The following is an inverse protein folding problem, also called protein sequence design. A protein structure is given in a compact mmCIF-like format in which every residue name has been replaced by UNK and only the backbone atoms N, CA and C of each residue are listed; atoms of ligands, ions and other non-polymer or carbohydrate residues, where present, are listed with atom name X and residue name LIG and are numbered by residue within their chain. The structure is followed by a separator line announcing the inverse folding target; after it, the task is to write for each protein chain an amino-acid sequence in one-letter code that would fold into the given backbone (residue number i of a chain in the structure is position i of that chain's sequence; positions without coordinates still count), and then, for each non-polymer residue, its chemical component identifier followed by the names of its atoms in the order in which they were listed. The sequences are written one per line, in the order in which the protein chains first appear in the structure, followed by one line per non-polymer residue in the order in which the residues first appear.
data_IF_656007897817
#
_entry.id   IF_656007897817
#
_cell.length_a   1.000
_cell.length_b   1.000
_cell.length_c   1.000
_cell.angle_alpha   90.00
_cell.angle_beta   90.00
_cell.angle_gamma   90.00
#
_symmetry.space_group_name_H-M   'P 1'
#
loop_
_entity.id
_entity.type
_entity.pdbx_description
1 polymer ?
#
# COMPACT_ATOMS: atom_id res chain seq x y z
N UNK A 1 16.45 7.70 19.74
CA UNK A 1 16.87 8.61 19.75
C UNK A 1 16.52 8.82 21.87
N UNK A 2 17.30 8.60 22.88
CA UNK A 2 17.05 8.69 23.96
C UNK A 2 16.57 7.52 24.93
N UNK A 3 16.27 6.64 24.06
CA UNK A 3 15.18 5.87 24.29
C UNK A 3 13.37 5.70 23.08
N UNK A 4 13.49 6.43 23.10
CA UNK A 4 12.34 6.69 22.32
C UNK A 4 12.00 6.56 21.01
N UNK A 5 11.09 6.10 20.55
CA UNK A 5 10.87 5.54 18.87
C UNK A 5 10.43 6.91 18.51
N UNK A 6 10.97 8.03 17.45
CA UNK A 6 10.38 8.98 16.51
C UNK A 6 9.98 8.50 15.42
N UNK A 7 9.34 9.40 15.12
CA UNK A 7 8.29 9.57 13.53
C UNK A 7 8.45 11.19 13.33
N UNK A 8 8.57 11.05 11.62
CA UNK A 8 8.34 12.20 11.35
C UNK A 8 7.44 13.26 11.57
N UNK A 9 6.42 12.75 12.18
CA UNK A 9 5.55 14.08 13.88
C UNK A 9 6.44 14.29 14.64
N UNK A 10 6.94 13.80 15.15
CA UNK A 10 7.73 13.87 16.17
C UNK A 10 9.03 15.30 15.62
N UNK A 11 9.16 15.06 14.56
CA UNK A 11 10.44 15.87 14.41
C UNK A 11 9.50 17.11 13.63
N UNK A 12 8.44 17.03 13.14
CA UNK A 12 7.83 18.36 12.65
C UNK A 12 7.40 19.32 14.01
N UNK A 13 6.64 18.48 14.99
CA UNK A 13 6.39 19.45 16.24
C UNK A 13 7.50 20.06 17.19
N UNK A 14 8.76 18.92 17.21
CA UNK A 14 9.75 19.34 17.83
C UNK A 14 10.58 20.40 16.90
N UNK A 15 10.48 20.52 15.45
CA UNK A 15 11.09 21.97 14.87
C UNK A 15 10.21 23.25 15.13
N UNK A 16 8.92 22.64 15.29
CA UNK A 16 7.71 24.28 15.33
C UNK A 16 8.29 24.90 17.06
N UNK A 17 8.68 23.29 17.83
CA UNK A 17 8.70 24.01 19.03
C UNK A 17 9.97 25.24 19.53
N UNK A 18 9.50 26.47 19.77
CA UNK A 18 10.90 27.42 19.82
C UNK A 18 11.11 27.26 20.91
N UNK A 19 11.09 26.56 21.96
CA UNK A 19 12.01 26.44 23.03
C UNK A 19 12.81 25.12 22.91
N UNK A 20 12.62 24.50 21.82
CA UNK A 20 14.00 23.62 21.26
C UNK A 20 15.13 23.74 20.66
N UNK A 21 16.43 23.44 21.18
CA UNK A 21 17.44 24.05 20.18
C UNK A 21 17.79 23.60 18.81
N UNK A 22 17.90 24.69 17.78
CA UNK A 22 18.37 23.86 16.33
C UNK A 22 19.46 22.84 16.47
N UNK A 23 20.21 22.52 17.55
CA UNK A 23 21.21 21.46 17.45
C UNK A 23 20.41 20.15 17.57
N UNK A 24 19.44 20.08 18.73
CA UNK A 24 18.25 19.38 19.33
C UNK A 24 17.26 19.03 17.85
N UNK A 25 16.95 20.04 17.61
CA UNK A 25 15.70 19.42 15.98
C UNK A 25 16.54 18.87 14.89
N UNK A 26 18.12 19.23 14.92
CA UNK A 26 18.68 18.44 13.64
C UNK A 26 18.91 16.95 14.39
N UNK A 27 19.00 16.47 15.96
CA UNK A 27 19.01 15.40 16.00
C UNK A 27 17.94 14.56 16.21
N UNK A 28 17.01 14.53 16.48
CA UNK A 28 15.93 14.60 16.33
C UNK A 28 15.39 13.99 14.65
N UNK A 29 15.79 14.97 13.62
CA UNK A 29 15.72 14.68 12.59
C UNK A 29 16.76 13.17 11.98
N UNK A 30 17.69 13.74 12.21
CA UNK A 30 18.54 12.37 11.88
C UNK A 30 18.15 11.22 12.47
N UNK A 31 17.50 11.18 13.60
CA UNK A 31 16.89 9.35 14.40
C UNK A 31 15.71 9.71 14.27
N UNK A 32 14.16 10.60 13.26
CA UNK A 32 13.37 10.21 13.36
C UNK A 32 13.03 9.19 11.68
N UNK A 33 13.48 9.40 10.82
CA UNK A 33 13.58 8.47 9.99
C UNK A 33 14.94 8.12 9.59
N UNK A 34 15.71 7.32 9.80
CA UNK A 34 16.34 6.71 10.02
C UNK A 34 16.89 6.32 8.62
N UNK A 35 17.90 5.64 7.65
CA UNK A 35 17.76 4.49 6.42
C UNK A 35 17.58 5.39 5.20
N UNK A 36 16.98 4.09 3.95
CA UNK A 36 16.02 4.89 3.14
C UNK A 36 15.04 3.99 3.39
N UNK A 37 13.63 4.76 2.52
CA UNK A 37 11.94 4.95 2.33
C UNK A 37 11.46 6.10 2.28
N UNK A 38 10.35 5.72 2.13
CA UNK A 38 9.26 6.94 2.16
C UNK A 38 8.91 7.34 2.98
N UNK A 39 8.42 6.09 3.82
CA UNK A 39 7.93 6.56 5.39
C UNK A 39 7.59 5.38 6.06
N UNK A 40 7.29 5.48 7.49
CA UNK A 40 7.05 4.13 7.91
C UNK A 40 5.79 3.95 8.58
N UNK A 41 5.03 4.76 8.20
CA UNK A 41 3.31 4.71 8.44
C UNK A 41 2.50 4.76 7.20
N UNK A 42 1.26 4.58 7.24
CA UNK A 42 0.12 4.51 6.01
C UNK A 42 0.13 6.29 5.87
N UNK A 43 1.30 6.58 5.30
CA UNK A 43 1.39 8.29 4.75
C UNK A 43 0.72 7.59 3.36
N UNK A 44 1.46 8.97 2.27
CA UNK A 44 0.69 8.80 1.12
C UNK A 44 1.43 7.63 0.12
N UNK A 45 2.57 7.71 0.32
CA UNK A 45 3.57 6.76 -0.27
C UNK A 45 3.23 5.29 0.14
N UNK A 46 2.97 4.55 1.28
CA UNK A 46 2.79 3.14 1.88
C UNK A 46 1.58 2.70 1.36
N UNK A 47 0.56 3.72 1.24
CA UNK A 47 -0.67 3.83 1.34
C UNK A 47 -0.98 3.30 0.12
N UNK A 48 -0.38 4.43 -1.08
CA UNK A 48 -0.25 3.66 -2.72
C UNK A 48 0.49 2.42 -2.69
N UNK A 49 1.68 1.87 -2.48
CA UNK A 49 1.86 1.09 -1.92
C UNK A 49 1.09 -0.31 -1.86
N UNK A 50 0.70 -0.53 -0.73
CA UNK A 50 -0.20 -1.16 -0.31
C UNK A 50 -1.84 -1.34 -1.57
N UNK A 51 -1.76 -0.29 -2.20
CA UNK A 51 -3.42 -0.27 -2.81
C UNK A 51 -2.67 -0.94 -4.14
N UNK A 52 -1.64 -0.50 -4.67
CA UNK A 52 -0.94 -1.41 -5.95
C UNK A 52 -0.85 -2.62 -5.87
N UNK A 53 -0.83 -2.91 -4.35
CA UNK A 53 -0.69 -4.50 -4.43
C UNK A 53 -2.00 -5.26 -4.47
N UNK A 54 -3.09 -4.41 -3.39
CA UNK A 54 -4.30 -4.79 -3.40
C UNK A 54 -5.28 -4.82 -4.63
N UNK A 55 -4.78 -3.84 -5.81
CA UNK A 55 -5.77 -3.67 -7.16
C UNK A 55 -4.68 -4.74 -8.05
N UNK A 56 -3.40 -5.66 -7.55
CA UNK A 56 -2.90 -6.78 -8.45
C UNK A 56 -1.45 -6.24 -9.36
N UNK A 57 -1.82 -4.90 -9.45
CA UNK A 57 -0.29 -4.88 -10.16
C UNK A 57 0.90 -4.77 -9.45
N UNK A 58 0.70 -4.88 -8.34
CA UNK A 58 2.19 -5.12 -7.24
C UNK A 58 1.96 -6.32 -6.77
N UNK A 59 3.21 -6.83 -6.58
CA UNK A 59 3.79 -8.39 -6.47
C UNK A 59 3.56 -8.14 -4.84
N UNK A 60 3.53 -9.64 -3.84
CA UNK A 60 3.15 -9.89 -2.68
C UNK A 60 4.35 -9.07 -1.98
N UNK A 61 3.96 -8.61 -1.15
CA UNK A 61 4.51 -8.04 0.06
C UNK A 61 5.58 -6.54 -0.43
N UNK A 62 4.52 -5.84 -1.72
CA UNK A 62 5.29 -4.63 -2.38
C UNK A 62 4.79 -3.23 -1.18
N UNK A 63 3.86 -3.63 -0.21
CA UNK A 63 3.40 -2.25 0.26
C UNK A 63 4.24 -2.59 2.14
N UNK A 64 4.76 -3.82 1.73
CA UNK A 64 5.15 -3.94 3.83
C UNK A 64 6.44 -4.04 3.59
N UNK A 65 7.20 -4.62 3.17
CA UNK A 65 8.64 -5.34 2.94
C UNK A 65 9.27 -3.43 3.21
N UNK A 66 10.25 -3.64 3.85
CA UNK A 66 11.01 -2.14 3.78
C UNK A 66 12.13 -2.37 3.34
N UNK A 67 12.22 -0.87 2.87
CA UNK A 67 13.04 -0.76 1.62
C UNK A 67 14.66 -1.23 2.27
N UNK A 68 15.02 -1.39 2.89
CA UNK A 68 16.34 -2.02 4.09
C UNK A 68 15.83 -3.53 3.98
N UNK A 69 15.24 -3.81 3.78
CA UNK A 69 15.19 -5.42 4.02
C UNK A 69 16.07 -6.00 3.11
N UNK A 70 16.40 -7.44 3.40
CA UNK A 70 17.55 -8.01 2.22
C UNK A 70 15.73 -8.61 0.98
N UNK A 71 15.07 -9.38 1.45
CA UNK A 71 13.54 -9.60 0.71
C UNK A 71 13.28 -8.44 -0.88
N UNK A 72 13.53 -7.12 -0.02
CA UNK A 72 13.46 -6.79 -1.05
C UNK A 72 13.90 -6.55 -2.27
N UNK A 73 15.64 -6.43 -2.31
CA UNK A 73 16.35 -7.28 -3.39
C UNK A 73 15.65 -7.48 -4.06
N UNK A 74 15.43 -9.17 -3.61
CA UNK A 74 15.12 -10.39 -4.61
C UNK A 74 13.27 -9.97 -5.26
N UNK A 75 12.39 -9.06 -4.44
CA UNK A 75 10.89 -8.85 -5.66
C UNK A 75 11.58 -7.76 -6.34
N UNK A 76 12.24 -6.96 -5.97
CA UNK A 76 12.69 -6.40 -7.51
C UNK A 76 13.03 -7.16 -8.47
N UNK A 77 14.10 -8.18 -8.57
CA UNK A 77 14.60 -9.25 -9.47
C UNK A 77 13.26 -10.25 -9.81
N UNK A 78 12.10 -10.48 -9.05
CA UNK A 78 11.16 -11.49 -9.26
C UNK A 78 10.34 -9.91 -9.85
N UNK A 79 9.99 -8.66 -9.90
CA UNK A 79 9.37 -8.14 -10.82
C UNK A 79 9.85 -7.95 -11.98
N UNK A 80 11.07 -7.84 -12.39
CA UNK A 80 11.77 -7.36 -13.62
C UNK A 80 11.97 -8.72 -14.44
N UNK A 81 12.22 -10.04 -14.00
CA UNK A 81 11.63 -11.25 -14.67
C UNK A 81 9.99 -11.73 -15.07
N UNK A 82 9.23 -11.14 -14.49
CA UNK A 82 8.18 -11.16 -14.40
C UNK A 82 7.16 -10.65 -15.33
N UNK A 83 8.00 -8.77 -15.35
CA UNK A 83 7.48 -7.75 -16.48
C UNK A 83 7.77 -8.29 -17.86
N UNK A 84 8.86 -8.37 -17.79
CA UNK A 84 9.60 -9.58 -19.01
C UNK A 84 8.67 -10.71 -19.50
N UNK A 85 8.53 -11.75 -18.69
CA UNK A 85 7.36 -12.58 -19.00
C UNK A 85 6.34 -12.57 -19.99
N UNK A 86 5.60 -11.05 -19.01
CA UNK A 86 4.34 -10.81 -19.22
C UNK A 86 4.72 -10.07 -20.36
N UNK A 87 5.09 -9.05 -20.71
CA UNK A 87 5.71 -8.69 -22.35
C UNK A 87 5.40 -9.52 -23.38
N UNK A 88 6.57 -10.59 -23.45
CA UNK A 88 6.39 -11.80 -24.15
C UNK A 88 5.26 -12.56 -24.70
N UNK A 89 3.91 -12.93 -23.37
CA UNK A 89 3.25 -13.18 -23.31
C UNK A 89 2.16 -12.08 -24.63
N UNK A 90 1.84 -11.29 -24.14
CA UNK A 90 1.34 -10.10 -24.66
C UNK A 90 1.62 -9.55 -25.92
N UNK A 91 3.30 -9.78 -26.75
CA UNK A 91 3.85 -9.63 -28.04
C UNK A 91 3.67 -10.76 -28.79
N UNK A 92 3.89 -11.63 -28.19
CA UNK A 92 4.44 -13.33 -28.95
C UNK A 92 3.26 -14.16 -29.08
N UNK A 93 1.80 -14.19 -27.97
CA UNK A 93 1.09 -14.90 -27.96
C UNK A 93 -0.17 -14.24 -27.77
N UNK A 94 -0.12 -13.13 -27.94
CA UNK A 94 -1.22 -12.55 -28.04
C UNK A 94 -2.49 -12.16 -27.30
N UNK A 95 -1.72 -12.47 -25.32
CA UNK A 95 -2.43 -12.55 -24.36
C UNK A 95 -2.73 -10.92 -23.46
N UNK A 96 -3.53 -10.58 -24.16
CA UNK A 96 -4.43 -9.32 -23.52
C UNK A 96 -4.09 -9.44 -21.92
N UNK A 97 -4.51 -10.65 -21.38
CA UNK A 97 -4.69 -10.90 -19.68
C UNK A 97 -3.57 -10.35 -18.99
N UNK A 98 -2.66 -10.14 -19.27
CA UNK A 98 -1.30 -9.75 -18.49
C UNK A 98 -1.47 -7.95 -18.31
N UNK A 99 -1.97 -7.33 -19.61
CA UNK A 99 -2.17 -6.04 -19.15
C UNK A 99 -2.52 -5.23 -18.36
N UNK A 100 -1.81 -3.67 -17.81
CA UNK A 100 -2.23 -3.19 -16.33
C UNK A 100 -4.34 -2.98 -16.71
N UNK A 101 -4.35 -2.29 -18.01
CA UNK A 101 -6.09 -2.14 -18.11
C UNK A 101 -6.33 -3.40 -18.04
N UNK A 102 -6.07 -4.58 -17.98
CA UNK A 102 -6.55 -5.98 -17.65
C UNK A 102 -7.37 -6.36 -16.30
N UNK A 103 -5.96 -6.01 -15.70
CA UNK A 103 -5.66 -6.52 -14.36
C UNK A 103 -6.54 -5.19 -13.00
N UNK A 104 -6.70 -4.00 -13.86
CA UNK A 104 -7.15 -2.96 -13.04
C UNK A 104 -8.67 -2.18 -13.17
N UNK A 105 -8.94 -3.73 -13.05
CA UNK A 105 -11.05 -3.23 -13.20
C UNK A 105 -11.48 -2.58 -12.20
N UNK A 106 -12.85 -2.29 -12.39
CA UNK A 106 -14.13 -1.49 -11.30
C UNK A 106 -13.71 -2.87 -10.08
N UNK A 107 -13.75 -3.89 -9.91
CA UNK A 107 -13.54 -4.48 -8.55
C UNK A 107 -12.34 -4.47 -8.09
N UNK A 108 -11.25 -4.49 -8.99
CA UNK A 108 -9.58 -4.82 -8.11
C UNK A 108 -9.63 -3.01 -7.48
N UNK A 109 -10.74 -2.06 -8.08
CA UNK A 109 -10.18 -0.58 -7.18
C UNK A 109 -11.54 -0.55 -5.92
N UNK A 110 -12.73 -1.30 -6.42
CA UNK A 110 -13.09 -1.31 -4.95
C UNK A 110 -12.33 -2.19 -3.77
N UNK A 111 -11.70 -3.73 -4.28
CA UNK A 111 -10.67 -4.27 -3.20
C UNK A 111 -9.70 -3.20 -2.83
N UNK A 112 -9.39 -2.39 -3.46
CA UNK A 112 -8.23 -1.67 -2.97
C UNK A 112 -8.44 -0.31 -1.86
N UNK A 113 -9.66 0.03 -2.32
CA UNK A 113 -10.40 1.40 -1.61
C UNK A 113 -11.25 0.46 -0.55
N UNK A 114 -11.29 -0.81 -0.36
CA UNK A 114 -11.67 -1.68 1.02
C UNK A 114 -10.64 -1.56 1.47
N UNK A 115 -9.72 -2.68 1.25
CA UNK A 115 -8.39 -2.15 1.99
C UNK A 115 -7.92 -0.88 2.30
N UNK A 116 -7.95 0.36 2.15
CA UNK A 116 -7.53 1.23 2.02
C UNK A 116 -8.44 1.81 3.48
N UNK A 117 -10.00 1.69 3.70
CA UNK A 117 -10.55 1.99 4.77
C UNK A 117 -9.96 1.23 6.16
N UNK A 118 -10.21 -0.24 5.50
CA UNK A 118 -9.51 -0.84 6.97
C UNK A 118 -8.57 -0.77 7.46
N UNK A 119 -7.15 -0.38 6.56
CA UNK A 119 -6.13 0.15 7.43
C UNK A 119 -6.18 1.59 8.10
N UNK A 120 -7.15 2.55 7.35
CA UNK A 120 -6.49 3.47 7.64
C UNK A 120 -5.80 4.90 7.37
N UNK A 121 -6.11 4.22 5.74
CA UNK A 121 -4.79 4.88 4.97
C UNK A 121 -4.78 6.87 4.55
N UNK A 122 -3.94 7.52 3.72
CA UNK A 122 -4.28 8.31 3.68
C UNK A 122 -5.12 8.88 2.73
N UNK A 123 -5.46 9.91 3.23
CA UNK A 123 -6.76 10.98 2.01
C UNK A 123 -6.40 10.91 0.87
N UNK A 124 -5.07 11.31 0.87
CA UNK A 124 -4.43 11.18 -0.75
C UNK A 124 -4.78 10.37 -1.52
N UNK A 125 -5.10 8.95 -1.00
CA UNK A 125 -5.11 8.02 -1.41
C UNK A 125 -6.93 7.86 -2.54
N UNK A 126 -7.70 8.39 -2.26
CA UNK A 126 -9.12 8.97 -2.84
C UNK A 126 -8.92 9.81 -4.33
N UNK A 127 -7.55 10.57 -3.97
CA UNK A 127 -7.75 11.38 -5.53
C UNK A 127 -6.69 10.24 -6.25
N UNK A 128 -5.83 9.63 -5.87
CA UNK A 128 -5.06 8.65 -6.57
C UNK A 128 -5.42 8.10 -7.33
N UNK A 129 -6.44 7.53 -6.35
CA UNK A 129 -7.04 5.75 -7.18
C UNK A 129 -8.50 6.39 -8.13
N UNK A 130 -9.09 7.89 -7.97
CA UNK A 130 -10.07 8.46 -9.03
C UNK A 130 -9.24 8.50 -10.13
N UNK A 131 -7.79 8.92 -10.09
CA UNK A 131 -7.27 9.55 -11.13
C UNK A 131 -6.31 8.21 -11.85
N UNK A 132 -6.24 7.33 -11.46
CA UNK A 132 -5.45 6.44 -11.75
C UNK A 132 -6.87 5.18 -12.66
N UNK A 133 -7.76 5.41 -12.06
CA UNK A 133 -9.33 4.50 -12.70
C UNK A 133 -9.46 5.74 -13.99
N UNK A 134 -9.59 6.88 -13.63
CA UNK A 134 -10.18 7.45 -14.91
C UNK A 134 -8.83 7.36 -16.50
N UNK A 135 -7.67 6.94 -16.03
CA UNK A 135 -6.42 6.45 -16.82
C UNK A 135 -6.74 5.31 -17.33
N UNK A 136 -6.98 4.31 -16.59
CA UNK A 136 -7.61 3.10 -16.85
C UNK A 136 -8.84 2.83 -17.37
N UNK A 137 -9.39 4.05 -17.89
CA UNK A 137 -10.64 3.94 -18.13
C UNK A 137 -12.40 3.07 -17.73
N UNK A 138 -11.72 3.28 -16.16
CA UNK A 138 -12.29 2.69 -15.15
C UNK A 138 -13.84 3.44 -14.51
N UNK A 139 -15.24 3.26 -14.72
CA UNK A 139 -16.32 3.44 -14.24
C UNK A 139 -16.18 3.60 -12.34
N UNK A 140 -15.08 4.17 -11.60
CA UNK A 140 -14.89 4.08 -10.09
C UNK A 140 -15.18 5.58 -9.88
N UNK A 141 -15.99 5.78 -8.85
CA UNK A 141 -16.62 7.35 -8.59
C UNK A 141 -16.63 7.46 -6.94
N UNK A 142 -16.64 8.84 -6.69
CA UNK A 142 -16.56 8.85 -5.64
C UNK A 142 -18.05 8.93 -4.39
N UNK A 143 -18.75 8.27 -5.03
CA UNK A 143 -20.19 7.44 -4.77
C UNK A 143 -19.82 6.00 -4.11
N UNK A 144 -18.66 5.05 -5.17
CA UNK A 144 -18.54 4.12 -4.93
C UNK A 144 -17.51 3.95 -3.60
N UNK A 145 -16.77 5.04 -3.20
CA UNK A 145 -15.95 5.26 -2.20
C UNK A 145 -16.94 5.64 -1.05
N UNK A 146 -17.51 6.57 -1.31
CA UNK A 146 -18.56 6.75 -0.07
C UNK A 146 -19.46 5.42 0.92
N UNK A 147 -19.89 4.91 -0.71
CA UNK A 147 -20.73 3.56 -0.19
C UNK A 147 -20.07 2.58 0.82
N UNK A 148 -18.42 2.43 0.39
CA UNK A 148 -17.83 1.68 1.09
C UNK A 148 -17.21 1.90 2.62
N UNK A 149 -17.18 3.47 2.02
CA UNK A 149 -16.48 3.92 3.44
C UNK A 149 -17.97 3.51 5.04
N UNK A 150 -19.38 3.23 4.67
CA UNK A 150 -20.57 3.02 5.47
C UNK A 150 -20.36 1.56 6.02
N UNK A 151 -19.59 0.89 4.92
CA UNK A 151 -19.84 -0.67 5.53
C UNK A 151 -18.75 -1.37 5.40
N UNK A 152 -17.77 -0.52 5.25
CA UNK A 152 -16.18 -1.15 5.50
C UNK A 152 -15.40 -0.80 6.97
N UNK A 153 -15.14 -2.05 7.59
CA UNK A 153 -15.09 -1.72 9.32
C UNK A 153 -13.56 -1.85 9.04
N UNK A 154 -12.88 -0.33 10.17
CA UNK A 154 -11.61 -0.46 10.73
C UNK A 154 -10.56 -1.38 11.31
N UNK A 155 -9.76 -1.96 10.42
CA UNK A 155 -9.34 -3.09 11.07
C UNK A 155 -8.09 -3.62 11.87
N UNK A 156 -7.24 -2.51 11.40
CA UNK A 156 -6.19 -2.24 12.01
C UNK A 156 -5.65 -0.59 11.99
N UNK A 157 -5.27 0.25 12.86
CA UNK A 157 -4.43 1.09 12.79
C UNK A 157 -2.91 1.17 13.54
N UNK A 158 -2.40 1.82 11.73
CA UNK A 158 -0.84 1.80 11.42
C UNK A 158 -0.73 3.54 12.02
N UNK A 159 0.78 3.76 11.90
CA UNK A 159 0.93 5.61 12.02
C UNK A 159 0.92 6.17 10.98
N UNK A 160 0.01 7.26 10.58
CA UNK A 160 -0.02 8.10 12.29
C UNK A 160 -0.99 8.05 12.88
N UNK A 161 -2.20 7.13 12.79
CA UNK A 161 -3.59 6.65 13.17
C UNK A 161 -3.01 6.30 14.69
N UNK A 162 -1.98 5.75 14.91
CA UNK A 162 -1.56 5.03 16.21
C UNK A 162 -0.10 5.62 16.54
N UNK A 163 0.56 5.69 17.32
CA UNK A 163 1.92 5.84 17.73
C UNK A 163 2.91 4.39 17.83
N UNK A 164 2.23 3.01 18.23
CA UNK A 164 2.21 2.33 18.54
C UNK A 164 2.81 0.72 17.54
N UNK A 165 2.08 1.04 16.17
CA UNK A 165 2.74 0.44 15.04
C UNK A 165 2.27 0.96 13.82
N UNK A 166 4.14 0.08 12.97
CA UNK A 166 4.22 0.87 11.84
C UNK A 166 4.17 -0.01 10.53
N UNK A 167 4.67 0.26 9.86
CA UNK A 167 4.57 -0.56 8.20
C UNK A 167 5.04 -1.90 8.83
N UNK A 168 6.02 -1.75 8.88
CA UNK A 168 7.16 -3.03 9.41
C UNK A 168 5.77 -4.22 10.42
N UNK A 169 5.29 -3.47 11.42
CA UNK A 169 4.79 -4.51 12.04
C UNK A 169 3.44 -4.99 11.41
N UNK A 170 2.71 -4.66 10.09
CA UNK A 170 1.93 -5.01 9.29
C UNK A 170 2.69 -6.16 8.50
N UNK A 171 3.30 -5.68 7.98
CA UNK A 171 4.75 -7.02 7.36
C UNK A 171 5.08 -8.05 7.88
N UNK A 172 5.44 -8.08 9.19
CA UNK A 172 5.18 -8.94 10.46
C UNK A 172 4.49 -9.95 10.65
N UNK A 173 2.98 -8.69 10.44
CA UNK A 173 1.43 -9.48 10.60
C UNK A 173 1.15 -10.48 9.24
N UNK A 174 1.54 -10.38 8.42
CA UNK A 174 1.66 -10.86 7.42
C UNK A 174 1.24 -10.14 5.79
N UNK A 175 1.46 -9.22 5.75
CA UNK A 175 1.58 -8.29 4.87
C UNK A 175 0.03 -7.85 4.02
N UNK A 176 0.10 -7.00 3.26
CA UNK A 176 -1.73 -6.91 2.42
C UNK A 176 -2.28 -8.20 2.65
N UNK A 177 -1.68 -9.16 1.68
CA UNK A 177 -2.80 -10.26 1.66
C UNK A 177 -3.43 -11.02 2.39
N UNK A 178 -2.46 -10.86 3.78
CA UNK A 178 -2.93 -11.06 5.46
C UNK A 178 -4.52 -10.52 5.33
N UNK A 179 -4.11 -9.08 5.31
CA UNK A 179 -5.54 -8.41 5.73
C UNK A 179 -6.36 -8.16 4.42
N UNK A 180 -6.22 -8.60 3.52
CA UNK A 180 -6.99 -9.10 2.39
C UNK A 180 -8.03 -10.36 2.54
N UNK A 181 -7.10 -11.49 3.12
CA UNK A 181 -7.47 -12.40 3.61
C UNK A 181 -8.35 -12.53 4.67
N UNK A 182 -8.64 -11.51 5.69
CA UNK A 182 -9.26 -11.20 6.72
C UNK A 182 -10.62 -10.43 6.07
N UNK A 183 -10.65 -9.99 5.24
CA UNK A 183 -11.71 -8.97 4.41
C UNK A 183 -12.24 -9.83 4.08
N UNK A 184 -11.83 -10.95 2.91
CA UNK A 184 -12.71 -11.56 2.61
C UNK A 184 -13.70 -12.92 2.80
N UNK A 185 -12.95 -13.30 4.34
CA UNK A 185 -13.68 -14.06 5.00
C UNK A 185 -14.94 -12.86 5.56
N UNK A 186 -15.38 -11.64 5.82
CA UNK A 186 -16.51 -10.91 6.03
C UNK A 186 -16.98 -10.90 4.77
N UNK A 187 -16.18 -11.45 3.54
CA UNK A 187 -17.48 -11.03 2.19
C UNK A 187 -17.40 -9.81 1.97
N UNK A 188 -16.17 -8.73 1.90
CA UNK A 188 -15.73 -7.31 1.81
C UNK A 188 -15.19 -6.99 0.72
N UNK A 189 -14.95 -8.36 -0.28
CA UNK A 189 -14.05 -8.56 -1.28
C UNK A 189 -14.27 -9.09 -2.68
N UNK A 190 -14.50 -8.82 -4.02
CA UNK A 190 -14.15 -9.64 -5.27
C UNK A 190 -12.77 -10.10 -5.11
N UNK A 191 -13.06 -11.35 -5.38
CA UNK A 191 -11.92 -12.21 -4.34
C UNK A 191 -11.51 -12.54 -6.61
N UNK A 192 -12.31 -12.92 -7.47
CA UNK A 192 -11.61 -13.23 -8.61
C UNK A 192 -11.12 -12.89 -9.69
N UNK A 193 -10.74 -11.37 -8.89
CA UNK A 193 -9.77 -10.32 -9.92
C UNK A 193 -8.66 -10.96 -10.18
N UNK A 194 -8.05 -10.55 -11.22
CA UNK A 194 -6.26 -11.34 -12.24
C UNK A 194 -5.77 -10.01 -10.79
N UNK A 195 -4.27 -11.32 -11.02
CA UNK A 195 -3.00 -10.31 -10.63
C UNK A 195 -2.18 -10.19 -11.61
N UNK A 196 -1.07 -9.53 -11.53
CA UNK A 196 0.00 -9.44 -12.56
C UNK A 196 1.24 -10.46 -12.45
N UNK A 197 0.72 -11.28 -11.25
CA UNK A 197 1.54 -12.49 -11.21
C UNK A 197 0.70 -13.74 -11.91
N UNK A 198 -0.37 -13.44 -12.18
CA UNK A 198 -1.09 -14.56 -13.49
C UNK A 198 -2.46 -15.49 -12.45
N UNK A 199 -2.25 -14.97 -10.98
CA UNK A 199 -3.14 -15.45 -9.88
C UNK A 199 -4.60 -14.95 -9.77
N UNK A 200 -5.83 -15.00 -9.64
CA UNK A 200 -6.79 -14.33 -8.92
C UNK A 200 -6.40 -13.92 -7.35
N UNK A 201 -6.90 -13.11 -7.47
CA UNK A 201 -6.78 -13.02 -5.45
C UNK A 201 -7.55 -14.19 -4.45
N UNK A 202 -8.69 -14.44 -4.75
CA UNK A 202 -8.61 -16.25 -4.35
C UNK A 202 -7.55 -16.73 -4.00
N UNK A 203 -6.68 -17.40 -5.11
CA UNK A 203 -5.29 -17.70 -4.90
C UNK A 203 -4.16 -17.21 -3.90
N UNK A 204 -4.27 -15.85 -3.89
CA UNK A 204 -3.41 -15.47 -3.55
C UNK A 204 -3.05 -15.18 -1.92
N UNK A 205 -4.43 -15.48 -1.10
CA UNK A 205 -4.96 -14.93 0.10
C UNK A 205 -5.34 -16.24 1.17
#
# INVERSE_FOLDING_TARGET
WNNQHLDLIDAMIKSADASVSDEEVSQIEDNACPGCGCCSGMFTANSMNCLNEAIGLGLPGNGTILATHAHRVQLFKDAAALIVKNAYKYYEEGDDSVLPRSIATCDAFLNAMTLDIAMGGSTNTVLHLLAIAHEAEVDFKMDDIDMLSRHVPCLCKVAPNTQKYHIQDVNRAGGILNILGELSKGGLLKTDVKRVDGLTLAEAI
#
